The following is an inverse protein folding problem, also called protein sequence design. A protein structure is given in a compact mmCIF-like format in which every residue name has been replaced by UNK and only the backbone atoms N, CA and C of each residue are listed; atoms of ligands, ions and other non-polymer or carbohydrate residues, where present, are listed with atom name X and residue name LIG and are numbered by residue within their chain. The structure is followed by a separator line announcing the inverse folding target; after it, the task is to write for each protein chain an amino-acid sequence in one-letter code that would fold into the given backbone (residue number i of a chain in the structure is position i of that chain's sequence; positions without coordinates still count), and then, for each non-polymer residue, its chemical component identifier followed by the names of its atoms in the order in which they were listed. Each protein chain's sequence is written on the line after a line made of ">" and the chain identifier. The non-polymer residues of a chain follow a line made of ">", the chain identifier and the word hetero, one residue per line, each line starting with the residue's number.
data_IF_867147090479
#
_entry.id   IF_867147090479
#
_cell.length_a   1.000
_cell.length_b   1.000
_cell.length_c   1.000
_cell.angle_alpha   90.00
_cell.angle_beta   90.00
_cell.angle_gamma   90.00
#
_symmetry.space_group_name_H-M   'P 1'
#
loop_
_entity.id
_entity.type
_entity.pdbx_description
1 polymer ?
#
# COMPACT_ATOMS: atom_id res chain seq x y z
N UNK A 1 -3.25 -15.54 -17.97
CA UNK A 1 -3.61 -15.71 -16.33
C UNK A 1 -4.34 -16.76 -16.21
N UNK A 2 -4.34 -17.24 -15.09
CA UNK A 2 -5.67 -18.73 -14.48
C UNK A 2 -6.79 -17.89 -14.11
N UNK A 3 -7.66 -18.45 -14.01
CA UNK A 3 -8.94 -18.20 -13.86
C UNK A 3 -9.82 -19.11 -12.65
N UNK A 4 -10.32 -18.07 -11.73
CA UNK A 4 -10.79 -19.45 -10.39
C UNK A 4 -11.97 -19.75 -10.90
N UNK A 5 -12.22 -21.14 -10.22
CA UNK A 5 -13.16 -22.06 -11.19
C UNK A 5 -14.75 -21.43 -10.40
N UNK A 6 -13.99 -21.10 -8.83
CA UNK A 6 -15.44 -20.65 -8.38
C UNK A 6 -15.92 -18.96 -8.36
N UNK A 7 -14.94 -18.14 -8.15
CA UNK A 7 -15.38 -16.74 -8.39
C UNK A 7 -15.17 -15.97 -9.62
N UNK A 8 -14.85 -17.17 -11.13
CA UNK A 8 -14.54 -16.74 -12.02
C UNK A 8 -13.65 -15.65 -12.73
N UNK A 9 -13.00 -15.28 -11.42
CA UNK A 9 -12.74 -13.72 -11.65
C UNK A 9 -10.39 -14.60 -12.12
N UNK A 10 -10.23 -13.61 -12.42
CA UNK A 10 -8.38 -13.67 -13.31
C UNK A 10 -7.47 -13.04 -12.07
N UNK A 11 -7.28 -13.86 -11.38
CA UNK A 11 -6.00 -12.97 -10.40
C UNK A 11 -4.13 -13.72 -11.11
N UNK A 12 -3.49 -13.49 -10.40
CA UNK A 12 -2.12 -13.47 -10.79
C UNK A 12 -1.79 -14.86 -10.47
N UNK A 13 -1.01 -15.93 -10.75
CA UNK A 13 -0.65 -17.43 -10.10
C UNK A 13 -0.41 -17.33 -8.93
N UNK A 14 0.21 -16.66 -8.63
CA UNK A 14 0.72 -16.92 -7.00
C UNK A 14 -0.71 -16.43 -6.18
N UNK A 15 -2.10 -16.22 -6.17
CA UNK A 15 -3.01 -15.57 -5.82
C UNK A 15 -4.08 -16.88 -5.54
N UNK A 16 -3.30 -18.01 -6.18
CA UNK A 16 -3.96 -19.70 -6.53
C UNK A 16 -3.30 -20.45 -5.22
N UNK A 17 -4.56 -21.44 -4.44
CA UNK A 17 -4.05 -22.63 -3.74
C UNK A 17 -3.21 -23.39 -4.74
N UNK A 18 -1.81 -24.03 -4.09
CA UNK A 18 -1.16 -25.01 -4.48
C UNK A 18 -2.35 -26.71 -4.09
N UNK A 19 -2.12 -27.41 -5.18
CA UNK A 19 -2.97 -28.88 -5.20
C UNK A 19 -3.43 -29.62 -5.95
N UNK A 20 -3.58 -30.67 -6.02
CA UNK A 20 -4.40 -31.74 -7.08
C UNK A 20 -6.05 -31.89 -6.60
N UNK A 21 -6.63 -31.72 -8.13
CA UNK A 21 -8.06 -32.03 -7.48
C UNK A 21 -9.38 -31.38 -7.19
N UNK A 22 -9.66 -31.29 -6.29
CA UNK A 22 -10.92 -30.08 -6.07
C UNK A 22 -9.99 -28.74 -5.49
N UNK A 23 -8.74 -28.52 -5.24
CA UNK A 23 -7.86 -27.47 -4.99
C UNK A 23 -6.93 -26.53 -6.04
N UNK A 24 -7.25 -27.62 -6.96
CA UNK A 24 -6.93 -27.06 -8.24
C UNK A 24 -7.48 -26.08 -9.05
N UNK A 25 -7.25 -25.11 -10.10
CA UNK A 25 -7.68 -23.36 -9.87
C UNK A 25 -8.40 -22.47 -9.22
N UNK A 26 -7.84 -22.76 -7.57
CA UNK A 26 -9.24 -21.99 -6.97
C UNK A 26 -8.27 -20.92 -6.24
N UNK A 27 -8.74 -19.76 -6.26
CA UNK A 27 -8.05 -18.34 -5.38
C UNK A 27 -8.01 -19.18 -4.21
N UNK A 28 -6.80 -17.92 -3.48
CA UNK A 28 -6.72 -18.57 -2.10
C UNK A 28 -8.10 -18.11 -1.11
N UNK A 29 -8.63 -16.97 -1.38
CA UNK A 29 -10.06 -16.57 -0.99
C UNK A 29 -10.88 -17.93 -0.87
N UNK A 30 -11.42 -18.21 -2.27
CA UNK A 30 -12.63 -19.19 -2.37
C UNK A 30 -11.87 -20.70 -1.61
N UNK A 31 -10.43 -20.71 -1.70
CA UNK A 31 -10.40 -22.13 -1.10
C UNK A 31 -10.12 -21.57 0.72
N UNK A 32 -10.12 -20.57 1.25
CA UNK A 32 -10.49 -20.29 2.64
C UNK A 32 -12.06 -20.39 2.81
N UNK A 33 -12.85 -19.29 1.90
CA UNK A 33 -14.31 -19.45 2.21
C UNK A 33 -14.33 -20.93 1.96
N UNK A 34 -14.24 -22.06 1.74
CA UNK A 34 -15.11 -23.53 1.03
C UNK A 34 -14.08 -24.04 2.00
N UNK A 35 -13.33 -23.94 2.79
CA UNK A 35 -12.85 -24.88 3.83
C UNK A 35 -11.73 -25.90 3.03
N UNK A 36 -11.42 -25.47 1.92
CA UNK A 36 -10.34 -26.36 1.11
C UNK A 36 -8.86 -26.49 1.99
N UNK A 37 -8.43 -25.50 2.36
CA UNK A 37 -6.89 -25.11 3.03
C UNK A 37 -7.26 -23.90 4.04
N UNK A 38 -6.69 -23.63 5.07
CA UNK A 38 -7.04 -22.73 6.63
C UNK A 38 -6.28 -21.57 6.05
N UNK A 39 -6.64 -20.70 7.28
CA UNK A 39 -5.74 -19.05 7.01
C UNK A 39 -4.49 -19.17 6.71
N UNK A 40 -4.07 -20.42 8.23
CA UNK A 40 -2.73 -20.09 8.11
C UNK A 40 -1.59 -20.75 7.11
N UNK A 41 -2.36 -21.70 6.16
CA UNK A 41 -1.48 -22.28 5.24
C UNK A 41 -1.36 -21.67 3.95
N UNK A 42 -1.89 -20.07 4.30
CA UNK A 42 -1.81 -19.35 3.28
C UNK A 42 -1.37 -18.05 3.22
N UNK A 43 -0.10 -17.65 3.37
CA UNK A 43 0.33 -16.24 3.64
C UNK A 43 -0.08 -15.82 2.47
N UNK A 44 -0.43 -16.04 1.37
CA UNK A 44 -1.02 -14.65 0.33
C UNK A 44 -2.32 -14.34 0.71
N UNK A 45 -2.98 -14.65 1.73
CA UNK A 45 -4.43 -14.51 2.58
C UNK A 45 -4.53 -12.94 2.50
N UNK A 46 -5.23 -12.51 2.02
CA UNK A 46 -5.52 -11.00 2.02
C UNK A 46 -6.30 -10.36 2.81
N UNK A 47 -5.81 -10.45 3.95
CA UNK A 47 -6.83 -10.14 5.28
C UNK A 47 -7.23 -8.91 5.41
N UNK A 48 -8.43 -8.56 6.13
CA UNK A 48 -8.65 -6.71 6.56
C UNK A 48 -7.52 -6.57 6.90
N UNK A 49 -6.86 -6.96 8.71
CA UNK A 49 -5.52 -6.66 8.86
C UNK A 49 -4.77 -6.17 8.21
N UNK A 50 -4.38 -7.21 6.89
CA UNK A 50 -3.24 -6.65 6.01
C UNK A 50 -3.97 -5.42 5.04
N UNK A 51 -4.98 -5.72 5.14
CA UNK A 51 -5.71 -4.47 4.03
C UNK A 51 -5.34 -2.74 4.71
N UNK A 52 -5.59 -2.86 5.89
CA UNK A 52 -5.23 -1.90 6.89
C UNK A 52 -4.12 -1.10 7.13
N UNK A 53 -3.28 -2.44 7.35
CA UNK A 53 -1.57 -2.54 7.57
C UNK A 53 -1.72 -1.70 6.27
N UNK A 54 -1.33 -1.83 5.05
CA UNK A 54 -1.15 -1.51 3.91
C UNK A 54 -1.57 0.22 3.59
N UNK A 55 -2.88 -0.10 3.84
CA UNK A 55 -3.19 1.73 3.62
C UNK A 55 -2.77 2.58 4.94
N UNK A 56 -2.94 2.26 6.22
CA UNK A 56 -1.58 3.07 7.25
C UNK A 56 -0.17 3.19 6.75
N UNK A 57 0.70 2.17 5.79
CA UNK A 57 1.67 2.56 5.52
C UNK A 57 2.04 3.53 4.10
N UNK A 58 0.76 3.29 3.45
CA UNK A 58 0.49 4.24 2.35
C UNK A 58 0.50 5.75 2.81
N UNK A 59 -0.78 5.82 3.64
CA UNK A 59 -0.61 7.04 4.53
C UNK A 59 -0.09 7.49 5.22
N UNK A 60 0.98 6.80 5.91
CA UNK A 60 2.51 7.45 6.34
C UNK A 60 3.33 8.18 5.08
N UNK A 61 3.38 7.33 3.86
CA UNK A 61 4.58 7.94 3.04
C UNK A 61 3.81 9.34 2.22
N UNK A 62 2.17 9.30 2.31
CA UNK A 62 1.95 10.39 1.15
C UNK A 62 1.28 11.66 2.30
N UNK A 63 1.26 11.43 3.40
CA UNK A 63 1.20 12.26 4.57
C UNK A 63 1.70 13.56 4.99
N UNK A 64 3.10 13.20 4.34
CA UNK A 64 4.10 15.01 4.30
C UNK A 64 3.50 15.86 3.31
N UNK A 65 3.10 15.23 2.14
CA UNK A 65 2.03 16.17 0.43
C UNK A 65 0.74 16.54 1.15
N UNK A 66 0.24 15.73 1.70
CA UNK A 66 -1.21 16.00 1.82
C UNK A 66 -1.23 17.11 3.02
N UNK A 67 -0.13 17.28 4.16
CA UNK A 67 -0.15 18.55 5.10
C UNK A 67 0.39 19.53 4.39
N UNK A 68 1.56 19.91 3.49
CA UNK A 68 2.19 20.67 2.57
C UNK A 68 0.75 21.08 1.43
N UNK A 69 0.14 20.42 1.14
CA UNK A 69 -1.22 21.54 0.58
C UNK A 69 -1.93 21.91 1.25
N UNK A 70 -2.25 21.90 2.49
CA UNK A 70 -2.85 22.25 3.60
C UNK A 70 -2.17 23.43 4.17
N UNK A 71 -0.82 23.31 4.41
CA UNK A 71 -0.06 24.75 4.22
C UNK A 71 -0.40 25.49 3.43
N UNK A 72 0.21 25.60 2.13
CA UNK A 72 -0.15 26.10 0.81
C UNK A 72 -1.82 26.80 0.74
N UNK A 73 -2.48 26.43 1.34
CA UNK A 73 -4.24 26.45 1.31
C UNK A 73 -4.46 27.63 2.48
N UNK A 74 -3.82 27.25 3.48
CA UNK A 74 -3.76 28.39 4.62
C UNK A 74 -2.99 29.52 4.45
N UNK A 75 -1.70 29.56 4.09
CA UNK A 75 -1.22 30.67 3.67
C UNK A 75 -1.76 31.95 2.52
N UNK A 76 -2.25 30.89 1.42
CA UNK A 76 -3.21 31.85 0.82
C UNK A 76 -4.50 32.39 0.72
N UNK A 77 -4.81 31.33 1.76
CA UNK A 77 -6.54 32.10 2.57
C UNK A 77 -6.12 33.32 3.29
N UNK A 78 -5.24 32.77 4.71
CA UNK A 78 -5.62 33.69 5.65
C UNK A 78 -3.76 34.57 6.24
N UNK A 79 -3.06 34.18 5.12
CA UNK A 79 -1.37 34.48 5.33
C UNK A 79 -0.72 35.70 4.25
N UNK A 80 -1.54 35.57 3.10
CA UNK A 80 -0.83 36.61 2.22
C UNK A 80 -0.56 37.92 2.72
N UNK A 81 -2.10 38.36 3.29
CA UNK A 81 -2.39 39.84 2.79
C UNK A 81 -1.90 40.66 5.03
N UNK A 82 -1.15 39.15 5.66
CA UNK A 82 -0.68 39.98 6.65
C UNK A 82 0.97 40.13 6.53
N UNK A 83 1.23 41.67 6.57
CA UNK A 83 2.43 41.83 6.67
C UNK A 83 3.23 41.80 8.11
N UNK A 84 4.15 41.50 8.45
CA UNK A 84 5.57 40.82 7.39
C UNK A 84 5.21 39.37 7.24
N UNK A 85 4.00 38.53 8.36
CA UNK A 85 4.09 37.36 8.81
C UNK A 85 4.07 36.88 7.19
N UNK A 86 3.02 37.35 6.08
CA UNK A 86 3.13 36.61 4.72
C UNK A 86 4.36 36.15 4.10
N UNK A 87 5.53 37.21 4.04
CA UNK A 87 6.12 36.53 3.26
C UNK A 87 7.39 35.86 4.08
N UNK A 88 7.58 36.03 5.59
CA UNK A 88 8.00 35.19 6.17
C UNK A 88 7.75 33.59 6.17
N UNK A 89 6.72 33.48 6.28
CA UNK A 89 5.74 32.18 6.23
C UNK A 89 5.85 31.67 4.60
N UNK A 90 5.84 32.65 3.58
CA UNK A 90 6.40 32.23 2.13
C UNK A 90 7.90 31.81 2.09
N UNK A 91 8.67 32.00 2.48
CA UNK A 91 10.05 31.70 1.98
C UNK A 91 9.88 30.30 2.93
N UNK A 92 9.64 29.95 3.85
CA UNK A 92 9.28 28.92 5.20
C UNK A 92 8.91 27.62 4.28
N UNK A 93 7.97 28.05 3.80
CA UNK A 93 6.76 27.40 2.68
C UNK A 93 7.34 26.98 1.46
N UNK A 94 8.48 27.80 1.05
CA UNK A 94 9.32 27.21 -0.22
C UNK A 94 10.34 26.45 0.00
N UNK A 95 10.99 27.13 1.19
CA UNK A 95 11.93 25.75 1.65
C UNK A 95 11.04 24.43 1.85
N UNK A 96 9.87 24.25 2.43
CA UNK A 96 9.67 22.91 2.90
C UNK A 96 9.23 22.25 1.48
N UNK A 97 8.55 23.10 0.49
CA UNK A 97 8.70 22.86 -0.63
C UNK A 97 9.20 21.81 -1.27
N UNK A 98 10.97 22.39 -1.24
CA UNK A 98 12.14 21.83 -1.70
C UNK A 98 12.54 20.70 -1.02
N UNK A 99 12.09 20.64 0.46
CA UNK A 99 12.93 19.82 1.05
C UNK A 99 11.88 18.42 1.09
N UNK A 100 10.49 18.36 0.88
CA UNK A 100 9.87 17.16 0.96
C UNK A 100 10.24 16.45 -0.44
N UNK A 101 10.15 16.65 -1.78
CA UNK A 101 10.55 15.72 -2.43
C UNK A 101 12.17 15.08 -2.13
N UNK A 102 13.35 15.99 -1.93
CA UNK A 102 14.53 14.87 -1.42
C UNK A 102 14.38 14.41 -0.17
N UNK A 103 13.38 14.34 1.04
CA UNK A 103 13.14 13.38 1.95
C UNK A 103 12.24 12.33 1.26
N UNK A 104 11.16 12.47 0.39
CA UNK A 104 10.55 11.24 0.00
C UNK A 104 11.67 10.32 -0.87
N UNK A 105 12.12 11.07 -1.45
CA UNK A 105 13.13 9.90 -2.34
C UNK A 105 14.09 9.30 -1.53
N UNK A 106 14.97 10.11 -0.24
CA UNK A 106 15.59 9.27 0.74
C UNK A 106 15.29 8.12 1.15
N UNK A 107 13.96 8.77 1.77
CA UNK A 107 13.12 7.46 2.47
C UNK A 107 12.56 6.71 1.48
N UNK A 108 12.47 6.70 0.03
CA UNK A 108 11.58 5.22 -1.13
C UNK A 108 12.19 3.86 -0.14
N UNK A 109 13.45 3.68 0.14
CA UNK A 109 13.86 2.38 0.29
C UNK A 109 13.31 1.41 1.50
N UNK A 110 13.14 2.96 2.46
CA UNK A 110 12.28 2.36 3.50
C UNK A 110 11.02 2.17 3.60
N UNK A 111 9.94 2.49 2.67
CA UNK A 111 8.89 2.45 2.46
C UNK A 111 8.17 1.09 1.41
N UNK A 112 9.62 0.95 0.27
CA UNK A 112 9.18 -0.38 0.16
C UNK A 112 9.62 -1.79 0.73
N UNK A 113 10.74 -1.46 1.59
CA UNK A 113 10.62 -2.80 2.21
C UNK A 113 9.76 -2.92 3.56
N UNK A 114 9.07 -1.99 4.11
CA UNK A 114 7.68 -2.11 4.79
C UNK A 114 6.79 -3.26 4.00
N UNK A 115 6.29 -2.18 2.91
CA UNK A 115 5.51 -2.89 1.58
C UNK A 115 5.54 -4.28 1.71
N UNK A 116 7.45 -4.67 1.09
CA UNK A 116 7.69 -6.05 0.99
C UNK A 116 7.34 -7.16 2.51
N UNK A 117 7.10 -6.65 3.58
CA UNK A 117 7.04 -6.93 4.63
C UNK A 117 5.32 -7.43 5.11
N UNK A 118 4.51 -6.40 4.47
CA UNK A 118 2.87 -6.69 4.57
C UNK A 118 2.57 -7.22 2.96
N UNK A 119 3.44 -7.93 2.10
CA UNK A 119 3.19 -8.95 1.11
C UNK A 119 4.00 -9.62 0.89
N UNK A 120 4.17 -10.85 1.83
CA UNK A 120 5.00 -12.02 1.58
C UNK A 120 4.52 -12.59 0.40
N UNK A 121 5.52 -13.05 -0.45
CA UNK A 121 5.38 -13.61 -1.24
C UNK A 121 4.82 -14.85 -1.02
N UNK A 122 4.32 -15.93 -1.61
CA UNK A 122 3.72 -16.89 -1.27
C UNK A 122 5.13 -17.51 -2.48
N UNK A 123 6.18 -18.25 -1.70
CA UNK A 123 7.21 -19.09 -2.49
C UNK A 123 6.80 -20.30 -3.22
N UNK A 124 6.36 -20.27 -4.30
CA UNK A 124 6.54 -21.51 -4.57
C UNK A 124 6.97 -22.92 -4.26
N UNK A 125 6.95 -23.97 -3.63
CA UNK A 125 7.45 -25.15 -4.06
C UNK A 125 7.87 -25.72 -4.91
N UNK A 126 9.56 -25.78 -5.40
CA UNK A 126 10.08 -26.05 -6.73
C UNK A 126 9.45 -27.47 -6.96
N UNK A 127 9.03 -27.52 -8.29
CA UNK A 127 8.22 -28.68 -8.84
C UNK A 127 6.86 -28.58 -8.87
N UNK A 128 6.26 -28.25 -9.07
CA UNK A 128 4.60 -28.11 -8.91
C UNK A 128 4.34 -27.23 -9.95
#
# INVERSE_FOLDING_TARGET
>A
MPTCRHCYSVYPREQFIHGNGPKAQVCVRCGVEKGLVTEDEVASLYTNSNANARFSALARRWSPLMWLSVLWTAWIVFLNEVDPWGLYTLILLAVFTLIVPVYMLFFSSKHMAVMARLTPDYERPKGH
#
